data_IF_112960595076
#
_entry.id   IF_112960595076
#
_cell.length_a   1.000
_cell.length_b   1.000
_cell.length_c   1.000
_cell.angle_alpha   90.00
_cell.angle_beta   90.00
_cell.angle_gamma   90.00
#
_symmetry.space_group_name_H-M   'P 1'
#
loop_
_entity.id
_entity.type
_entity.pdbx_description
1 polymer ?
#
# COMPACT_ATOMS: atom_id res chain seq x y z
N UNK A 1 12.37 -23.54 9.18
CA UNK A 1 13.13 -22.15 8.71
C UNK A 1 12.27 -20.83 8.74
N UNK A 2 12.14 -20.15 9.63
CA UNK A 2 12.05 -18.98 9.62
C UNK A 2 12.53 -18.42 8.36
N UNK A 3 11.56 -17.78 7.37
CA UNK A 3 12.24 -16.90 6.29
C UNK A 3 12.62 -15.29 6.93
N UNK A 4 13.06 -14.93 7.34
CA UNK A 4 13.91 -13.83 7.67
C UNK A 4 13.79 -12.65 6.57
N UNK A 5 13.68 -13.08 5.47
CA UNK A 5 13.25 -11.53 4.25
C UNK A 5 11.96 -11.43 3.83
N UNK A 6 10.96 -12.26 4.77
CA UNK A 6 9.99 -11.75 4.32
C UNK A 6 9.28 -10.39 4.98
N UNK A 7 9.42 -9.31 4.32
CA UNK A 7 9.56 -8.14 5.38
C UNK A 7 8.04 -7.60 4.43
N UNK A 8 7.27 -7.11 5.22
CA UNK A 8 6.21 -6.35 4.73
C UNK A 8 6.80 -4.96 5.68
N UNK A 9 6.98 -4.26 4.68
CA UNK A 9 7.40 -2.54 4.71
C UNK A 9 6.41 -1.30 4.51
N UNK A 10 6.14 -0.61 5.47
CA UNK A 10 5.03 0.78 4.70
C UNK A 10 5.79 1.78 5.69
N UNK A 11 5.28 2.63 4.52
CA UNK A 11 5.69 4.37 4.11
C UNK A 11 4.60 4.92 4.53
N UNK A 12 3.96 5.33 5.42
CA UNK A 12 2.53 6.39 6.01
C UNK A 12 2.71 7.65 5.91
N UNK A 13 1.96 8.50 5.50
CA UNK A 13 1.25 9.52 5.63
C UNK A 13 1.31 10.70 4.52
N UNK A 14 0.93 11.97 4.22
CA UNK A 14 0.62 12.36 3.31
C UNK A 14 1.53 12.74 2.52
N UNK A 15 0.63 13.39 1.22
CA UNK A 15 1.85 13.91 -0.08
C UNK A 15 2.63 14.94 0.51
N UNK A 16 3.91 15.37 -0.09
CA UNK A 16 4.60 16.05 -0.34
C UNK A 16 5.76 15.46 1.12
N UNK A 17 5.73 14.92 1.95
CA UNK A 17 6.41 14.41 2.93
C UNK A 17 7.60 13.86 2.50
N UNK A 18 8.06 13.70 1.19
CA UNK A 18 9.08 12.68 1.05
C UNK A 18 9.38 11.22 1.12
N UNK A 19 7.87 10.89 1.49
CA UNK A 19 7.81 9.33 2.02
C UNK A 19 8.11 8.29 0.57
N UNK A 20 7.57 9.29 -0.93
CA UNK A 20 8.14 8.04 -1.97
C UNK A 20 8.88 8.17 -2.28
N UNK A 21 10.17 8.75 -1.94
CA UNK A 21 11.25 9.52 -2.43
C UNK A 21 11.99 8.09 -1.32
N UNK A 22 11.82 8.05 -0.25
CA UNK A 22 12.66 7.60 1.22
C UNK A 22 11.95 5.26 0.24
N UNK A 23 10.61 5.55 -0.22
CA UNK A 23 10.14 4.06 -0.16
C UNK A 23 11.24 3.70 -1.99
N UNK A 24 11.83 4.60 -2.33
CA UNK A 24 12.07 4.21 -3.92
C UNK A 24 13.66 3.62 -3.35
N UNK A 25 13.96 4.68 -2.72
CA UNK A 25 15.65 4.89 -2.24
C UNK A 25 15.85 3.27 -1.37
N UNK A 26 14.73 2.80 -0.75
CA UNK A 26 14.89 1.61 -0.16
C UNK A 26 14.88 0.11 -0.88
N UNK A 27 14.01 0.55 -2.37
CA UNK A 27 13.87 -0.37 -2.84
C UNK A 27 14.65 -0.79 -3.86
N UNK A 28 15.71 0.37 -3.99
CA UNK A 28 16.73 0.40 -4.93
C UNK A 28 18.35 -0.10 -3.72
N UNK A 29 18.13 0.42 -2.51
CA UNK A 29 18.96 -0.29 -1.70
C UNK A 29 19.11 -2.08 -1.68
N UNK A 30 17.49 -2.46 -1.66
CA UNK A 30 17.31 -3.87 -1.45
C UNK A 30 17.62 -4.62 -2.46
N UNK A 31 17.48 -3.82 -3.59
CA UNK A 31 17.62 -4.64 -5.04
C UNK A 31 19.37 -5.00 -4.66
N UNK A 32 19.76 -3.64 -4.65
CA UNK A 32 21.47 -3.87 -4.89
C UNK A 32 22.34 -4.95 -3.86
N UNK A 33 21.25 -5.36 -2.62
CA UNK A 33 21.84 -6.66 -2.19
C UNK A 33 21.48 -7.70 -2.26
N UNK A 34 20.77 -7.67 -3.57
CA UNK A 34 20.16 -9.00 -3.84
C UNK A 34 18.46 -9.61 -3.74
N UNK A 35 17.92 -8.24 -3.07
CA UNK A 35 16.36 -8.98 -2.76
C UNK A 35 15.90 -8.89 -3.62
N UNK A 36 14.87 -9.35 -3.55
CA UNK A 36 13.37 -9.38 -4.52
C UNK A 36 12.47 -8.03 -3.61
N UNK A 37 12.30 -7.25 -4.26
CA UNK A 37 11.37 -6.29 -4.09
C UNK A 37 10.03 -6.03 -4.30
N UNK A 38 8.80 -5.93 -4.33
CA UNK A 38 7.72 -5.03 -4.98
C UNK A 38 7.41 -4.15 -4.34
N UNK A 39 7.25 -2.90 -4.89
CA UNK A 39 7.03 -1.56 -4.46
C UNK A 39 5.55 -1.21 -4.91
N UNK A 40 4.61 -1.01 -4.10
CA UNK A 40 3.22 -0.93 -4.24
C UNK A 40 2.56 0.52 -3.69
N UNK A 41 1.48 0.98 -4.27
CA UNK A 41 1.17 2.05 -3.45
C UNK A 41 -0.29 1.51 -3.24
N UNK A 42 -1.02 2.16 -1.94
CA UNK A 42 -2.46 2.32 -1.87
C UNK A 42 -2.83 3.61 -2.02
N UNK A 43 -4.21 3.10 -2.56
CA UNK A 43 -4.84 2.21 -2.61
C UNK A 43 -4.89 1.40 -4.22
N UNK A 44 -4.27 1.66 -4.56
CA UNK A 44 -3.72 0.91 -6.01
C UNK A 44 -3.34 -0.40 -6.22
N UNK A 45 -2.94 -0.88 -6.94
CA UNK A 45 -2.17 -2.09 -7.15
C UNK A 45 -2.71 -2.99 -8.06
N UNK A 46 -4.05 -3.18 -7.23
CA UNK A 46 -5.26 -4.66 -8.04
C UNK A 46 -6.15 -3.84 -8.87
N UNK A 47 -6.73 -4.10 -9.51
CA UNK A 47 -7.89 -3.92 -10.82
C UNK A 47 -8.99 -3.13 -9.55
N UNK A 48 -9.40 -3.64 -8.29
CA UNK A 48 -10.31 -3.27 -8.00
C UNK A 48 -9.98 -2.04 -6.87
N UNK A 49 -8.69 -2.33 -7.11
CA UNK A 49 -8.58 -0.76 -6.14
C UNK A 49 -8.41 0.41 -6.84
N UNK A 50 -7.70 -0.25 -7.88
CA UNK A 50 -7.97 1.51 -8.85
C UNK A 50 -9.12 2.13 -8.90
N UNK A 51 -10.06 1.06 -9.22
CA UNK A 51 -11.80 1.35 -9.48
C UNK A 51 -12.17 2.26 -8.73
N UNK A 52 -11.68 1.84 -6.93
CA UNK A 52 -12.04 2.58 -5.88
C UNK A 52 -11.31 3.47 -5.81
N UNK A 53 -10.35 4.00 -6.59
CA UNK A 53 -9.45 5.54 -6.21
C UNK A 53 -10.16 5.77 -6.78
N UNK A 54 -10.55 5.63 -8.25
CA UNK A 54 -11.37 6.74 -8.84
C UNK A 54 -12.00 6.96 -8.29
N UNK A 55 -13.23 6.44 -7.49
CA UNK A 55 -14.41 6.47 -7.10
C UNK A 55 -14.22 7.14 -6.05
N UNK A 56 -13.17 7.67 -5.42
CA UNK A 56 -12.81 8.40 -4.02
C UNK A 56 -12.31 9.80 -4.46
N UNK A 57 -11.54 9.86 -5.74
CA UNK A 57 -10.65 10.83 -6.08
C UNK A 57 -11.76 11.62 -7.52
N UNK A 58 -12.43 10.86 -7.84
CA UNK A 58 -13.10 11.39 -9.05
C UNK A 58 -14.46 11.90 -8.49
N UNK A 59 -14.87 11.48 -7.34
CA UNK A 59 -16.35 12.13 -6.52
C UNK A 59 -16.46 13.57 -6.60
N UNK A 60 -17.60 14.22 -6.74
CA UNK A 60 -17.79 15.54 -6.89
C UNK A 60 -18.80 16.02 -5.81
N UNK A 61 -18.79 14.84 -5.12
CA UNK A 61 -19.11 15.06 -3.90
C UNK A 61 -18.64 14.74 -2.70
N UNK A 62 -18.50 15.98 -1.11
CA UNK A 62 -17.46 14.83 -0.37
C UNK A 62 -18.29 13.22 0.58
N UNK A 63 -17.63 12.41 0.20
CA UNK A 63 -17.50 11.68 0.69
C UNK A 63 -17.89 11.47 1.75
N UNK A 64 -18.61 10.95 2.67
CA UNK A 64 -18.84 10.23 4.09
C UNK A 64 -17.58 9.70 4.97
N UNK A 65 -17.20 10.15 6.29
CA UNK A 65 -15.55 9.48 6.17
C UNK A 65 -15.84 7.95 6.70
N UNK A 66 -16.92 7.51 7.11
CA UNK A 66 -17.12 6.28 7.19
C UNK A 66 -17.63 5.50 5.84
N UNK A 67 -18.00 6.06 5.26
CA UNK A 67 -17.93 5.46 3.59
C UNK A 67 -16.94 5.34 3.22
N UNK A 68 -15.88 6.54 3.11
CA UNK A 68 -14.32 6.30 2.12
C UNK A 68 -13.36 5.37 2.86
N UNK A 69 -13.56 4.54 4.43
CA UNK A 69 -12.68 4.09 5.18
C UNK A 69 -13.47 2.46 4.76
N UNK A 70 -14.96 2.67 4.61
CA UNK A 70 -14.93 1.35 3.77
C UNK A 70 -14.07 1.22 2.54
N UNK A 71 -14.37 1.99 1.80
CA UNK A 71 -13.97 2.03 0.53
C UNK A 71 -12.61 1.69 0.26
N UNK A 72 -11.80 2.37 1.18
CA UNK A 72 -10.11 1.66 1.82
C UNK A 72 -10.26 0.71 1.97
N UNK A 73 -10.62 0.00 3.19
CA UNK A 73 -10.39 -1.24 3.48
C UNK A 73 -11.06 -2.11 2.11
N UNK A 74 -11.77 -1.75 1.51
CA UNK A 74 -11.89 -3.21 0.41
C UNK A 74 -10.86 -2.88 -0.54
N UNK A 75 -10.30 -1.84 -0.62
CA UNK A 75 -9.45 -1.95 -1.71
C UNK A 75 -8.10 -2.64 -0.84
N UNK A 76 -8.17 -2.34 0.19
CA UNK A 76 -6.53 -3.01 1.26
C UNK A 76 -7.11 -4.47 0.95
N UNK A 77 -8.31 -4.84 1.19
CA UNK A 77 -8.31 -6.57 1.30
C UNK A 77 -7.68 -7.15 -0.04
N UNK A 78 -8.40 -6.48 -1.26
CA UNK A 78 -7.91 -6.42 -2.28
C UNK A 78 -6.40 -6.97 -2.61
N UNK A 79 -5.33 -5.76 -2.16
CA UNK A 79 -4.25 -5.82 -2.11
C UNK A 79 -3.97 -6.98 -1.64
N UNK A 80 -4.13 -6.94 -0.09
CA UNK A 80 -3.32 -7.98 0.64
C UNK A 80 -3.38 -9.46 -0.16
N UNK A 81 -5.11 -9.76 -0.24
CA UNK A 81 -4.87 -10.91 -0.35
C UNK A 81 -4.40 -11.13 -2.18
N UNK A 82 -4.41 -10.42 -2.91
CA UNK A 82 -4.24 -10.42 -4.34
C UNK A 82 -2.63 -10.16 -4.78
N UNK A 83 -1.90 -9.22 -3.72
CA UNK A 83 -1.12 -8.77 -4.17
C UNK A 83 0.49 -9.14 -2.73
N UNK A 84 0.53 -8.69 -1.96
CA UNK A 84 0.78 -8.70 -0.45
C UNK A 84 1.00 -10.42 -0.56
N UNK A 85 0.32 -11.13 -0.05
CA UNK A 85 0.09 -12.40 0.66
C UNK A 85 1.02 -13.12 -0.39
N UNK A 86 0.67 -13.15 -1.42
CA UNK A 86 1.49 -14.07 -2.61
C UNK A 86 2.60 -13.34 -3.17
N UNK A 87 3.06 -12.15 -2.86
CA UNK A 87 5.03 -11.59 -3.17
C UNK A 87 5.45 -12.22 -1.78
N UNK A 88 4.66 -12.23 -0.32
CA UNK A 88 5.66 -12.58 0.94
C UNK A 88 5.45 -13.84 0.46
N UNK A 89 4.52 -14.64 0.03
CA UNK A 89 4.56 -16.33 -0.07
C UNK A 89 6.18 -17.01 -0.67
N UNK A 90 6.46 -15.81 -1.57
CA UNK A 90 7.54 -15.99 -2.77
C UNK A 90 9.00 -15.67 -1.91
N UNK A 91 8.72 -15.29 -1.01
CA UNK A 91 10.00 -14.22 -0.43
C UNK A 91 10.22 -13.47 -1.23
N UNK A 92 9.40 -12.48 -1.42
CA UNK A 92 9.34 -11.25 -1.72
C UNK A 92 9.40 -10.38 -0.90
N UNK A 93 10.38 -9.17 -0.80
CA UNK A 93 10.11 -7.78 0.54
C UNK A 93 8.88 -6.93 -0.47
N UNK A 94 8.13 -6.79 0.12
CA UNK A 94 6.90 -5.81 0.33
C UNK A 94 6.82 -4.33 0.40
N UNK A 95 7.21 -3.23 -0.39
CA UNK A 95 7.31 -2.20 -0.11
C UNK A 95 5.75 -1.30 -0.14
N UNK A 96 5.27 -1.12 1.13
CA UNK A 96 4.16 -0.10 0.13
C UNK A 96 4.03 0.87 0.58
N UNK A 97 3.83 1.93 -0.05
CA UNK A 97 3.60 3.44 0.05
C UNK A 97 1.99 3.94 0.49
N UNK A 98 2.05 3.85 1.63
CA UNK A 98 0.73 4.04 1.78
C UNK A 98 -0.04 5.75 1.38
N UNK A 99 -1.30 5.95 0.38
CA UNK A 99 -1.41 7.13 0.23
C UNK A 99 -2.24 7.38 1.37
N UNK A 100 -3.29 6.41 1.79
CA UNK A 100 -4.00 7.05 3.25
C UNK A 100 -3.62 7.09 4.50
N UNK A 101 -4.10 8.26 4.89
CA UNK A 101 -3.79 8.82 6.48
C UNK A 101 -4.06 7.68 6.93
N UNK A 102 -3.55 7.28 7.78
CA UNK A 102 -3.53 6.00 8.90
C UNK A 102 -4.50 6.68 10.44
N UNK A 103 -4.68 7.87 10.38
CA UNK A 103 -5.34 8.44 11.25
C UNK A 103 -6.91 8.28 11.17
N UNK A 104 -6.97 8.41 9.51
CA UNK A 104 -8.72 7.71 9.67
C UNK A 104 -8.87 6.63 10.03
N UNK A 105 -8.11 5.58 9.65
CA UNK A 105 -8.30 4.18 10.32
C UNK A 105 -8.51 3.37 11.19
N UNK A 106 -7.63 4.92 12.00
CA UNK A 106 -7.66 4.23 13.91
C UNK A 106 -8.68 5.09 14.71
N UNK A 107 -9.61 5.58 13.77
CA UNK A 107 -10.50 6.59 14.44
C UNK A 107 -12.00 5.47 14.67
N UNK A 108 -11.56 4.46 14.68
CA UNK A 108 -13.10 3.66 14.88
C UNK A 108 -12.52 2.35 15.72
#
# INVERSE_FOLDING_TARGET
>A
MVNKENLFITFEGGEGAGKSTQAKLLEEYLKGIGKQTLLIREPGATNMGEKIRKIISENEETIEPLTELFLFSAARKELVEKVIQPALAQNITVICDRYIDSTIAYQH
#
